data_IF_429328582364
#
_entry.id   IF_429328582364
#
_cell.length_a   1.000
_cell.length_b   1.000
_cell.length_c   1.000
_cell.angle_alpha   90.00
_cell.angle_beta   90.00
_cell.angle_gamma   90.00
#
_symmetry.space_group_name_H-M   'P 1'
#
loop_
_entity.id
_entity.type
_entity.pdbx_description
1 polymer ?
#
# COMPACT_ATOMS: atom_id res chain seq x y z
N UNK A 1 59.70 -54.98 -15.82
CA UNK A 1 59.60 -53.19 -15.45
C UNK A 1 57.96 -53.42 -15.64
N UNK A 2 57.70 -53.11 -14.76
CA UNK A 2 55.87 -53.41 -15.02
C UNK A 2 55.36 -51.85 -14.57
N UNK A 3 54.71 -51.03 -15.86
CA UNK A 3 54.43 -49.45 -15.17
C UNK A 3 53.31 -49.91 -15.01
N UNK A 4 53.10 -49.59 -13.45
CA UNK A 4 51.11 -49.13 -13.08
C UNK A 4 50.94 -47.74 -12.95
N UNK A 5 50.00 -47.87 -14.23
CA UNK A 5 48.81 -46.51 -14.52
C UNK A 5 47.94 -46.58 -13.68
N UNK A 6 48.37 -45.64 -12.37
CA UNK A 6 46.76 -45.16 -11.34
C UNK A 6 46.17 -43.94 -12.24
N UNK A 7 44.53 -44.07 -12.31
CA UNK A 7 43.76 -43.88 -12.85
C UNK A 7 43.08 -43.14 -11.24
N UNK A 8 43.44 -41.73 -11.42
CA UNK A 8 42.31 -40.72 -10.17
C UNK A 8 40.90 -40.85 -11.59
N UNK A 9 40.09 -40.91 -10.40
CA UNK A 9 39.05 -40.86 -10.94
C UNK A 9 38.60 -39.61 -10.38
N UNK A 10 38.42 -38.68 -10.65
CA UNK A 10 37.88 -37.49 -10.36
C UNK A 10 36.45 -37.43 -10.22
N UNK A 11 35.37 -37.60 -8.81
CA UNK A 11 34.31 -37.08 -9.13
C UNK A 11 33.77 -36.11 -8.34
N UNK A 12 33.48 -35.66 -9.78
CA UNK A 12 33.14 -34.05 -9.84
C UNK A 12 31.73 -34.10 -9.32
N UNK A 13 31.36 -33.86 -8.24
CA UNK A 13 30.24 -33.63 -6.99
C UNK A 13 29.60 -32.47 -7.70
N UNK A 14 28.77 -32.60 -8.63
CA UNK A 14 28.06 -31.61 -9.05
C UNK A 14 27.19 -30.39 -8.29
N UNK A 15 27.64 -29.95 -7.42
CA UNK A 15 26.72 -28.89 -6.82
C UNK A 15 25.91 -28.16 -7.11
N UNK A 16 24.74 -28.82 -8.13
CA UNK A 16 23.67 -27.91 -7.96
C UNK A 16 23.12 -26.91 -7.17
N UNK A 17 23.66 -25.62 -7.05
CA UNK A 17 23.21 -24.54 -6.28
C UNK A 17 21.78 -24.11 -7.13
N UNK A 18 20.52 -24.55 -6.30
CA UNK A 18 19.30 -24.03 -7.03
C UNK A 18 18.93 -22.22 -6.55
N UNK A 19 20.11 -21.71 -7.03
CA UNK A 19 19.70 -20.31 -6.97
C UNK A 19 18.36 -20.13 -7.90
N UNK A 20 17.26 -20.17 -6.68
CA UNK A 20 15.67 -20.05 -6.81
C UNK A 20 16.04 -18.20 -7.13
N UNK A 21 15.86 -17.63 -8.51
CA UNK A 21 15.79 -16.31 -8.52
C UNK A 21 14.52 -15.59 -8.06
N UNK A 22 14.69 -15.31 -6.96
CA UNK A 22 13.25 -14.44 -6.43
C UNK A 22 13.09 -13.81 -7.25
N UNK A 23 12.16 -13.73 -8.18
CA UNK A 23 11.50 -13.01 -8.89
C UNK A 23 10.47 -12.11 -8.68
N UNK A 24 11.52 -10.83 -8.65
CA UNK A 24 11.10 -9.54 -7.37
C UNK A 24 9.81 -9.01 -8.28
N UNK A 25 8.57 -9.23 -7.80
CA UNK A 25 6.92 -9.12 -8.01
C UNK A 25 7.04 -7.44 -8.12
N UNK A 26 6.86 -6.78 -9.64
CA UNK A 26 6.09 -5.83 -9.81
C UNK A 26 4.99 -5.61 -8.83
N UNK A 27 4.82 -4.50 -7.87
CA UNK A 27 4.06 -4.16 -6.82
C UNK A 27 3.36 -3.13 -7.69
N UNK A 28 1.76 -2.92 -7.78
CA UNK A 28 1.21 -1.85 -8.92
C UNK A 28 0.96 -0.86 -7.70
N UNK A 29 1.12 0.62 -7.82
CA UNK A 29 0.48 1.42 -6.87
C UNK A 29 -1.10 1.27 -7.04
N UNK A 30 -1.72 1.43 -6.14
CA UNK A 30 -2.83 1.47 -5.64
C UNK A 30 -3.30 2.92 -6.15
N UNK A 31 -4.21 3.15 -7.11
CA UNK A 31 -4.61 4.27 -7.70
C UNK A 31 -5.73 4.54 -8.53
N UNK A 32 -6.00 5.58 -8.14
CA UNK A 32 -7.84 5.82 -9.19
C UNK A 32 -7.67 7.12 -10.11
N UNK A 33 -8.50 7.08 -11.48
CA UNK A 33 -9.03 8.34 -12.06
C UNK A 33 -7.61 7.88 -13.38
N UNK A 34 -7.88 8.27 -13.96
CA UNK A 34 -6.96 8.70 -15.68
C UNK A 34 -5.39 9.35 -15.57
N UNK A 35 -4.93 7.69 -16.11
CA UNK A 35 -3.05 8.17 -16.24
C UNK A 35 -2.92 9.37 -17.04
N UNK A 36 -3.72 9.82 -18.13
CA UNK A 36 -3.50 11.00 -18.27
C UNK A 36 -4.07 12.19 -17.59
N UNK A 37 -4.16 12.23 -16.17
CA UNK A 37 -4.66 13.38 -15.60
C UNK A 37 -3.71 14.31 -15.48
N UNK A 38 -4.27 15.73 -15.66
CA UNK A 38 -3.14 16.68 -15.31
C UNK A 38 -3.00 17.34 -14.14
N UNK A 39 -3.67 16.18 -13.24
CA UNK A 39 -3.28 16.47 -11.69
C UNK A 39 -3.51 15.36 -10.92
N UNK A 40 -2.14 15.28 -10.27
CA UNK A 40 -1.42 13.87 -9.42
C UNK A 40 -2.08 14.26 -7.89
N UNK A 41 -3.02 13.81 -7.43
CA UNK A 41 -2.87 13.51 -5.56
C UNK A 41 -2.10 12.21 -5.51
N UNK A 42 -1.42 12.72 -4.74
CA UNK A 42 -1.16 11.38 -3.64
C UNK A 42 -1.70 11.48 -2.37
N UNK A 43 -1.90 10.45 -1.56
CA UNK A 43 -2.06 10.55 0.04
C UNK A 43 -1.60 9.89 0.43
N UNK A 44 -0.67 10.01 1.65
CA UNK A 44 -0.05 9.01 2.38
C UNK A 44 -1.01 9.05 3.79
N UNK A 45 -1.17 7.96 4.06
CA UNK A 45 -2.30 7.26 5.08
C UNK A 45 -1.99 6.01 5.88
N UNK A 46 -2.56 6.02 7.22
CA UNK A 46 -2.42 5.33 7.87
C UNK A 46 -3.94 4.19 8.08
N UNK A 47 -4.00 3.44 8.03
CA UNK A 47 -4.98 2.27 8.14
C UNK A 47 -5.89 2.33 8.99
N UNK A 48 -5.17 3.00 10.47
CA UNK A 48 -5.95 2.54 11.72
C UNK A 48 -5.90 4.08 12.28
N UNK A 49 -5.30 5.28 10.96
CA UNK A 49 -5.94 6.50 11.62
C UNK A 49 -7.03 7.02 11.46
N UNK A 50 -7.73 7.99 12.43
CA UNK A 50 -9.23 8.33 12.63
C UNK A 50 -9.50 9.59 11.33
N UNK A 51 -8.25 10.41 11.06
CA UNK A 51 -8.66 11.12 10.49
C UNK A 51 -8.22 11.25 8.29
N UNK A 52 -7.58 9.69 8.53
CA UNK A 52 -7.90 9.15 7.05
C UNK A 52 -8.77 8.59 7.16
N UNK A 53 -9.95 8.22 8.10
CA UNK A 53 -11.01 7.45 7.31
C UNK A 53 -12.02 8.36 7.46
N UNK A 54 -11.38 9.86 7.91
CA UNK A 54 -12.38 10.86 8.25
C UNK A 54 -12.20 11.32 6.84
N UNK A 55 -11.23 11.43 6.47
CA UNK A 55 -11.00 12.34 4.84
C UNK A 55 -11.47 11.06 3.40
N UNK A 56 -11.73 10.08 3.68
CA UNK A 56 -12.85 8.98 3.01
C UNK A 56 -14.14 8.92 2.91
N UNK A 57 -14.92 8.79 4.18
CA UNK A 57 -15.74 9.43 4.77
C UNK A 57 -16.57 10.80 4.18
N UNK A 58 -15.57 11.73 4.56
CA UNK A 58 -16.00 13.19 4.19
C UNK A 58 -15.84 13.69 3.17
N UNK A 59 -14.34 13.77 2.38
CA UNK A 59 -13.83 14.46 1.06
C UNK A 59 -13.54 13.60 0.03
N UNK A 60 -13.59 12.68 0.61
CA UNK A 60 -12.98 11.59 -0.77
C UNK A 60 -14.05 11.60 -2.06
N UNK A 61 -15.18 11.01 -1.30
CA UNK A 61 -16.74 10.68 -2.38
C UNK A 61 -16.85 12.08 -3.06
N UNK A 62 -16.62 13.24 -3.07
CA UNK A 62 -17.12 13.94 -3.84
C UNK A 62 -15.76 14.66 -4.53
N UNK A 63 -14.34 14.31 -3.82
CA UNK A 63 -13.14 14.58 -4.94
C UNK A 63 -13.95 13.61 -5.99
N UNK A 64 -13.44 11.93 -6.09
CA UNK A 64 -13.96 11.33 -7.02
C UNK A 64 -15.32 12.01 -7.97
N UNK A 65 -16.05 12.48 -6.96
CA UNK A 65 -17.61 12.53 -8.53
C UNK A 65 -17.14 13.98 -9.17
N UNK A 66 -16.17 14.96 -8.58
CA UNK A 66 -16.19 16.08 -9.21
C UNK A 66 -14.78 16.45 -10.15
N UNK A 67 -13.86 15.39 -9.88
CA UNK A 67 -12.56 15.05 -10.55
C UNK A 67 -12.33 14.48 -10.98
N UNK A 68 -12.10 13.35 -10.23
CA UNK A 68 -11.48 11.71 -10.71
C UNK A 68 -12.61 11.08 -11.52
N UNK A 69 -14.02 11.16 -11.66
CA UNK A 69 -14.29 10.63 -12.49
C UNK A 69 -14.46 11.23 -13.69
N UNK A 70 -14.65 12.42 -13.52
CA UNK A 70 -14.35 13.57 -14.88
C UNK A 70 -12.97 13.66 -15.53
N UNK A 71 -11.66 12.49 -15.22
CA UNK A 71 -10.78 12.70 -15.41
C UNK A 71 -9.69 13.83 -15.64
N UNK A 72 -10.24 14.50 -14.58
CA UNK A 72 -9.01 15.53 -14.43
C UNK A 72 -8.59 15.18 -13.09
N UNK A 73 -8.17 14.64 -12.35
CA UNK A 73 -7.35 14.36 -11.60
C UNK A 73 -6.71 12.72 -11.43
N UNK A 74 -6.08 12.14 -11.20
CA UNK A 74 -5.64 11.03 -10.56
C UNK A 74 -5.21 10.95 -9.41
N UNK A 75 -5.77 10.29 -8.54
CA UNK A 75 -5.05 9.97 -6.98
C UNK A 75 -4.12 8.52 -6.41
N UNK A 76 -3.16 8.78 -6.14
CA UNK A 76 -2.36 7.35 -5.68
C UNK A 76 -2.50 7.30 -4.29
N UNK A 77 -2.47 6.62 -3.51
CA UNK A 77 -2.82 6.16 -2.09
C UNK A 77 -1.92 5.40 -1.80
N UNK A 78 -1.26 5.85 -0.73
CA UNK A 78 0.99 5.58 -0.62
C UNK A 78 0.30 5.11 1.11
N UNK A 79 1.27 3.94 1.52
CA UNK A 79 1.04 3.57 3.01
C UNK A 79 1.79 4.59 3.35
N UNK A 80 1.05 5.24 4.83
CA UNK A 80 2.25 5.20 5.71
C UNK A 80 1.53 4.94 7.68
N UNK A 81 2.01 3.21 7.55
CA UNK A 81 1.37 2.72 8.88
C UNK A 81 2.26 3.62 10.00
N UNK A 82 1.38 4.08 10.64
CA UNK A 82 1.92 4.63 12.58
C UNK A 82 2.06 3.51 13.77
N UNK A 83 1.20 2.44 13.30
CA UNK A 83 1.78 1.47 13.64
C UNK A 83 1.17 -0.09 13.47
N UNK A 84 1.60 -1.12 14.37
CA UNK A 84 1.95 -2.42 13.34
C UNK A 84 0.62 -2.96 13.33
N UNK A 85 -0.42 -2.57 13.72
CA UNK A 85 -1.58 -2.88 13.07
C UNK A 85 -2.22 -2.51 11.52
N UNK A 86 -1.87 -1.03 11.52
CA UNK A 86 -2.14 -0.13 10.12
C UNK A 86 -0.73 -0.87 9.16
N UNK A 87 0.15 -1.35 9.99
CA UNK A 87 1.53 -1.77 9.05
C UNK A 87 0.67 -3.06 8.24
N UNK A 88 0.51 -4.12 9.27
CA UNK A 88 -0.22 -5.67 8.90
C UNK A 88 -1.86 -4.99 7.95
N UNK A 89 -2.47 -4.36 8.09
CA UNK A 89 -3.61 -4.07 7.10
C UNK A 89 -2.90 -3.17 6.07
N UNK A 90 -1.60 -2.67 5.58
CA UNK A 90 -1.45 -1.78 4.55
C UNK A 90 -0.83 -3.54 3.99
N UNK A 91 -0.35 -4.14 4.40
CA UNK A 91 0.29 -5.70 3.37
C UNK A 91 -0.68 -5.81 3.18
N UNK A 92 -2.29 -6.62 3.89
CA UNK A 92 -3.56 -7.08 3.48
C UNK A 92 -3.98 -6.22 2.30
N UNK A 93 -3.77 -4.87 2.37
CA UNK A 93 -4.50 -4.10 1.09
C UNK A 93 -3.71 -3.97 0.24
N UNK A 94 -2.20 -4.21 0.34
CA UNK A 94 -1.99 -4.49 -1.16
C UNK A 94 -1.71 -5.56 -1.68
N UNK A 95 -2.14 -7.11 -0.79
CA UNK A 95 -2.11 -7.78 -1.60
C UNK A 95 -2.13 -8.61 -2.76
N UNK A 96 -3.57 -7.90 -3.24
CA UNK A 96 -3.88 -8.54 -4.21
C UNK A 96 -2.99 -8.20 -5.61
N UNK A 97 -2.26 -6.81 -5.28
CA UNK A 97 -1.65 -6.63 -6.48
C UNK A 97 -2.03 -6.32 -7.85
N UNK A 98 -3.27 -5.81 -7.49
CA UNK A 98 -4.34 -5.31 -8.82
C UNK A 98 -4.04 -4.07 -9.37
N UNK A 99 -3.64 -3.19 -8.05
CA UNK A 99 -3.89 -1.63 -8.41
C UNK A 99 -4.71 -1.15 -7.78
N UNK A 100 -6.25 -1.39 -7.65
CA UNK A 100 -7.05 -1.25 -7.26
C UNK A 100 -7.35 -0.48 -5.83
N UNK A 101 -8.36 0.47 -5.29
CA UNK A 101 -8.53 0.91 -4.06
C UNK A 101 -10.00 0.26 -3.63
N UNK A 102 -10.32 -0.93 -4.53
CA UNK A 102 -11.93 -1.22 -3.47
C UNK A 102 -11.61 -1.37 -2.13
N UNK A 103 -10.17 -2.42 -1.74
CA UNK A 103 -9.83 -2.79 -0.58
C UNK A 103 -9.78 -1.72 0.65
N UNK A 104 -8.80 -0.54 0.27
CA UNK A 104 -9.21 0.68 0.95
C UNK A 104 -10.15 0.93 1.52
N UNK A 105 -10.80 1.56 0.62
CA UNK A 105 -12.29 1.73 1.22
C UNK A 105 -13.15 0.95 2.28
N UNK A 106 -12.84 -0.20 1.84
CA UNK A 106 -13.61 -1.29 2.69
C UNK A 106 -12.88 -1.16 3.89
N UNK A 107 -11.43 -1.05 4.43
CA UNK A 107 -11.20 -0.76 5.03
C UNK A 107 -11.46 -0.08 5.81
N UNK A 108 -11.32 1.18 5.25
CA UNK A 108 -11.63 2.98 6.13
C UNK A 108 -13.24 2.61 6.29
N UNK A 109 -13.76 2.01 5.58
CA UNK A 109 -15.38 1.88 5.78
C UNK A 109 -15.76 1.23 7.28
N UNK A 110 -14.89 0.33 7.14
CA UNK A 110 -15.17 -0.71 8.89
C UNK A 110 -14.02 -0.55 9.53
N UNK A 111 -13.05 0.57 9.67
CA UNK A 111 -12.28 1.21 10.37
C UNK A 111 -12.09 0.52 12.01
N UNK A 112 -13.44 0.77 12.66
CA UNK A 112 -13.56 1.09 13.70
C UNK A 112 -14.36 -0.34 14.34
N UNK A 113 -14.57 -1.12 13.40
CA UNK A 113 -14.68 -2.57 13.60
C UNK A 113 -14.14 -3.23 13.77
N UNK A 114 -12.78 -2.97 12.94
CA UNK A 114 -11.18 -3.96 13.14
C UNK A 114 -10.05 -3.25 13.92
N UNK A 115 -9.71 -2.35 13.63
CA UNK A 115 -8.72 -1.39 14.06
C UNK A 115 -8.79 -1.42 15.72
N UNK A 116 -9.18 -2.53 16.23
CA UNK A 116 -9.33 -2.34 17.88
C UNK A 116 -8.80 -3.47 18.23
N UNK A 117 -8.39 -3.57 19.75
CA UNK A 117 -8.02 -4.88 20.43
C UNK A 117 -6.95 -4.25 21.27
N UNK A 118 -6.08 -5.03 22.24
CA UNK A 118 -4.91 -4.16 23.22
C UNK A 118 -4.01 -4.61 22.25
N UNK A 119 -3.78 -5.65 21.42
CA UNK A 119 -2.44 -5.97 20.53
C UNK A 119 -2.53 -5.94 19.10
N UNK A 120 -1.45 -5.57 18.17
CA UNK A 120 -1.72 -5.53 16.89
C UNK A 120 -1.77 -6.81 16.34
N UNK A 121 -1.74 -8.13 17.57
CA UNK A 121 -2.64 -9.54 16.62
C UNK A 121 -3.91 -9.35 17.05
N UNK A 122 -4.32 -8.96 18.21
CA UNK A 122 -5.93 -9.11 18.13
C UNK A 122 -6.80 -8.43 17.24
N UNK A 123 -5.87 -7.07 16.80
CA UNK A 123 -6.21 -5.91 15.36
C UNK A 123 -6.35 -6.79 14.25
N UNK A 124 -5.32 -7.40 13.75
CA UNK A 124 -4.86 -8.55 12.90
C UNK A 124 -6.21 -9.56 12.57
N UNK A 125 -6.22 -10.26 13.72
CA UNK A 125 -7.51 -10.86 13.78
C UNK A 125 -9.30 -10.34 13.41
N UNK A 126 -9.34 -9.45 14.46
CA UNK A 126 -10.65 -8.68 14.14
C UNK A 126 -10.47 -7.99 12.62
N UNK A 127 -9.34 -7.58 11.81
CA UNK A 127 -9.27 -7.63 10.37
C UNK A 127 -9.46 -8.41 9.25
N UNK A 128 -9.35 -9.63 9.93
CA UNK A 128 -9.21 -10.88 9.33
C UNK A 128 -10.86 -11.81 9.15
N UNK A 129 -11.28 -11.44 10.05
CA UNK A 129 -13.27 -11.50 10.61
C UNK A 129 -13.94 -10.61 10.07
N UNK A 130 -13.71 -9.04 10.04
CA UNK A 130 -13.70 -8.14 9.28
C UNK A 130 -14.38 -8.17 7.53
N UNK A 131 -12.98 -8.99 7.01
CA UNK A 131 -13.02 -8.56 5.54
C UNK A 131 -13.54 -9.99 5.11
N UNK A 132 -13.58 -11.33 6.19
CA UNK A 132 -14.46 -12.58 6.09
C UNK A 132 -15.83 -12.17 5.14
N UNK A 133 -16.25 -11.59 6.42
CA UNK A 133 -17.79 -11.02 6.90
C UNK A 133 -18.02 -10.19 5.72
N UNK A 134 -17.21 -9.60 5.45
CA UNK A 134 -17.61 -8.64 3.91
C UNK A 134 -17.28 -9.58 2.45
N UNK A 135 -16.64 -10.99 2.78
CA UNK A 135 -16.83 -11.80 1.64
C UNK A 135 -15.46 -11.48 0.61
N UNK A 136 -14.17 -10.70 1.14
CA UNK A 136 -13.17 -10.15 0.40
C UNK A 136 -12.24 -11.27 0.82
N UNK A 137 -12.08 -12.14 -0.14
CA UNK A 137 -11.50 -13.35 -0.59
C UNK A 137 -9.29 -12.62 -0.34
N UNK A 138 -8.77 -12.74 0.92
CA UNK A 138 -7.25 -13.01 1.16
C UNK A 138 -6.50 -13.87 1.82
N UNK A 139 -5.60 -14.08 1.66
CA UNK A 139 -5.20 -14.86 1.93
C UNK A 139 -3.71 -14.18 3.08
N UNK A 140 -4.56 -14.41 3.99
CA UNK A 140 -3.82 -13.50 5.09
C UNK A 140 -2.73 -13.79 5.53
N UNK A 141 -2.46 -14.89 5.51
CA UNK A 141 -0.97 -15.88 6.21
C UNK A 141 0.11 -15.49 4.92
N UNK A 142 -0.34 -15.58 4.22
CA UNK A 142 0.37 -15.05 2.44
C UNK A 142 0.96 -13.70 2.23
N UNK A 143 0.05 -13.18 2.71
CA UNK A 143 -0.26 -11.25 2.21
C UNK A 143 1.11 -10.90 3.77
N UNK A 144 0.42 -11.24 5.10
CA UNK A 144 1.27 -11.07 6.09
C UNK A 144 3.02 -11.44 6.05
N UNK A 145 3.13 -12.71 5.31
CA UNK A 145 4.64 -13.15 5.47
C UNK A 145 5.12 -12.94 3.71
N UNK A 146 4.67 -11.89 3.03
CA UNK A 146 5.19 -10.91 1.92
C UNK A 146 5.81 -10.31 1.94
N UNK A 147 7.48 -10.91 1.29
CA UNK A 147 8.37 -9.82 2.02
C UNK A 147 8.87 -8.31 0.80
N UNK A 148 7.83 -9.04 -0.34
CA UNK A 148 8.06 -7.78 -1.43
C UNK A 148 6.88 -6.71 -1.38
N UNK A 149 6.07 -7.15 -0.32
CA UNK A 149 4.47 -5.88 0.13
C UNK A 149 4.85 -5.39 1.12
N UNK A 150 6.00 -6.11 2.14
CA UNK A 150 5.93 -5.76 3.20
C UNK A 150 7.78 -4.04 3.14
N UNK A 151 8.38 -4.76 2.11
CA UNK A 151 9.31 -3.78 1.34
C UNK A 151 8.09 -2.53 0.73
N UNK A 152 7.68 -2.65 0.16
CA UNK A 152 6.85 -1.76 -0.66
C UNK A 152 6.77 -0.74 0.28
N UNK A 153 5.46 -1.29 1.31
CA UNK A 153 5.00 -0.40 2.22
C UNK A 153 6.01 0.39 3.03
N UNK A 154 6.94 -0.48 3.55
CA UNK A 154 8.14 0.55 4.15
C UNK A 154 8.50 1.49 2.99
N UNK A 155 8.99 1.18 2.28
CA UNK A 155 9.42 1.93 1.04
C UNK A 155 8.22 3.12 0.86
N UNK A 156 7.40 3.22 0.85
CA UNK A 156 5.91 4.04 0.88
C UNK A 156 5.91 5.24 2.25
N UNK A 157 6.44 4.59 2.91
CA UNK A 157 6.53 5.66 4.21
C UNK A 157 7.69 6.31 4.17
N UNK A 158 8.97 5.64 3.77
CA UNK A 158 10.38 6.49 3.89
C UNK A 158 10.14 7.63 2.40
N UNK A 159 10.04 7.49 1.74
CA UNK A 159 9.50 8.04 0.56
C UNK A 159 8.79 9.41 0.90
N UNK A 160 7.88 9.27 1.77
CA UNK A 160 7.09 10.42 1.97
C UNK A 160 8.17 10.97 2.78
N UNK A 161 8.47 10.29 3.65
CA UNK A 161 9.32 10.99 5.16
C UNK A 161 10.36 11.94 4.06
N UNK A 162 11.33 11.40 3.63
CA UNK A 162 12.48 12.12 2.58
C UNK A 162 12.33 12.96 1.71
N UNK A 163 11.16 12.58 0.75
CA UNK A 163 10.74 13.36 -0.63
C UNK A 163 9.95 14.48 -0.15
N UNK A 164 8.57 13.93 1.01
CA UNK A 164 7.97 15.11 1.24
C UNK A 164 7.25 15.24 2.49
N UNK A 165 8.49 15.43 3.52
CA UNK A 165 8.85 15.95 5.16
C UNK A 165 7.48 15.37 5.13
N UNK A 166 6.89 13.91 4.88
CA UNK A 166 5.40 13.80 5.71
C UNK A 166 5.62 13.20 6.95
N UNK A 167 4.52 13.96 8.09
CA UNK A 167 5.00 13.45 9.51
C UNK A 167 3.76 13.53 10.24
N UNK A 168 2.54 13.24 9.29
CA UNK A 168 1.41 13.15 9.86
C UNK A 168 0.27 12.51 8.90
N UNK A 169 -0.55 11.71 8.91
CA UNK A 169 -1.60 10.93 8.58
C UNK A 169 -2.89 11.90 8.89
N UNK A 170 -3.94 12.26 7.52
CA UNK A 170 -3.55 12.11 6.07
C UNK A 170 -2.53 13.15 5.63
N UNK A 171 -1.39 13.19 4.70
CA UNK A 171 -0.86 13.89 3.82
C UNK A 171 -1.29 13.64 2.73
N UNK A 172 -1.58 15.15 2.06
CA UNK A 172 -1.86 15.33 0.64
C UNK A 172 -0.83 16.23 -0.01
N UNK A 173 -0.75 15.54 -1.50
CA UNK A 173 0.43 15.89 -1.88
C UNK A 173 -0.41 16.30 -3.53
N UNK A 174 0.06 17.50 -3.72
CA UNK A 174 -0.80 17.73 -5.46
C UNK A 174 0.21 18.27 -6.14
N UNK A 175 0.88 17.42 -7.18
CA UNK A 175 1.53 17.64 -8.23
C UNK A 175 2.69 17.96 -7.65
N UNK A 176 3.22 17.32 -6.89
CA UNK A 176 4.26 17.33 -5.79
C UNK A 176 4.21 18.43 -4.64
N UNK A 177 3.89 19.23 -4.92
CA UNK A 177 3.71 20.06 -3.69
C UNK A 177 2.43 19.96 -2.20
N UNK A 178 3.08 19.96 -1.21
CA UNK A 178 2.08 19.59 -0.43
C UNK A 178 1.14 20.48 0.58
N UNK A 179 -0.05 19.74 0.02
CA UNK A 179 -1.54 20.52 0.88
C UNK A 179 -1.09 20.94 1.97
N UNK A 180 -1.53 22.35 2.05
CA UNK A 180 -1.03 22.98 3.56
C UNK A 180 -2.42 23.78 4.39
N UNK A 181 -3.75 23.57 3.54
CA UNK A 181 -4.70 23.59 4.22
C UNK A 181 -5.04 22.86 5.03
N UNK A 182 -6.06 22.96 5.99
CA UNK A 182 -7.40 22.08 6.36
C UNK A 182 -7.58 21.47 5.79
N UNK A 183 -7.82 20.22 5.76
CA UNK A 183 -8.05 19.04 4.71
C UNK A 183 -9.57 18.86 5.05
N UNK A 184 -10.52 19.67 4.20
CA UNK A 184 -11.57 19.45 3.79
C UNK A 184 -12.00 19.41 2.24
N UNK A 185 -13.40 19.31 1.73
CA UNK A 185 -13.87 18.97 0.33
C UNK A 185 -13.73 20.97 -0.03
N UNK A 186 -14.17 21.64 0.65
CA UNK A 186 -14.42 23.08 0.41
C UNK A 186 -12.88 23.31 -0.19
N UNK A 187 -11.60 23.14 0.29
CA UNK A 187 -10.72 23.75 0.44
C UNK A 187 -9.69 22.85 -0.44
N UNK A 188 -10.19 21.48 -0.88
CA UNK A 188 -9.25 20.90 -1.48
C UNK A 188 -9.60 21.55 -3.07
N UNK A 189 -11.45 21.14 -3.55
CA UNK A 189 -12.01 21.98 -4.60
C UNK A 189 -11.66 23.06 -4.98
N UNK A 190 -11.25 24.25 -3.83
CA UNK A 190 -10.77 25.59 -4.02
C UNK A 190 -9.34 25.23 -4.61
N UNK A 191 -8.42 24.46 -4.57
CA UNK A 191 -7.11 24.37 -4.82
C UNK A 191 -7.01 23.87 -6.30
N UNK A 192 -7.59 22.72 -6.38
CA UNK A 192 -7.96 22.03 -7.66
C UNK A 192 -8.25 22.63 -8.85
N UNK A 193 -9.60 23.38 -8.74
CA UNK A 193 -9.77 24.28 -9.39
C UNK A 193 -9.28 25.41 -10.55
N UNK A 194 -8.17 25.77 -9.66
CA UNK A 194 -6.93 26.87 -9.63
C UNK A 194 -5.87 26.18 -10.66
N UNK A 195 -6.08 24.90 -10.48
CA UNK A 195 -5.16 24.21 -11.69
C UNK A 195 -5.64 23.59 -12.71
N UNK A 196 -6.47 23.25 -13.05
CA UNK A 196 -7.33 23.24 -13.98
C UNK A 196 -7.41 24.02 -15.41
#
# INVERSE_FOLDING_TARGET
MKKTILLIIIMIVGFNANLSAQENQIIKRISEGSKDAKITIITYESLTCGHCADFHKNVYPELKKDFIEKGLVRIEFRHFPLDIAAFNASKIGQCNNDGKSDIIHILYSGQKKWAKGKTPEEATANLESFLTDKKVNVDFKKCLSNKDIEDYVLNDRIEGVKKFKVNATPTIIINDKKFDKALNYKNLKKYLEKLI
#
